data_IF_960144354310
#
_entry.id   IF_960144354310
#
_cell.length_a   1.000
_cell.length_b   1.000
_cell.length_c   1.000
_cell.angle_alpha   90.00
_cell.angle_beta   90.00
_cell.angle_gamma   90.00
#
_symmetry.space_group_name_H-M   'P 1'
#
loop_
_entity.id
_entity.type
_entity.pdbx_description
1 polymer ?
#
# COMPACT_ATOMS: atom_id res chain seq x y z
N UNK A 1 10.16 1.24 40.59
CA UNK A 1 9.90 2.11 39.09
C UNK A 1 10.41 2.27 38.22
N UNK A 2 10.77 1.69 36.80
CA UNK A 2 11.03 2.25 35.53
C UNK A 2 10.72 1.24 34.71
N UNK A 3 9.14 1.38 33.61
CA UNK A 3 8.72 1.06 32.59
C UNK A 3 8.91 1.73 31.86
N UNK A 4 10.64 1.10 31.12
CA UNK A 4 10.65 1.78 30.29
C UNK A 4 10.18 1.27 28.63
N UNK A 5 8.93 1.84 28.60
CA UNK A 5 8.46 1.36 27.36
C UNK A 5 8.64 2.76 26.41
N UNK A 6 9.94 2.12 26.30
CA UNK A 6 10.13 2.10 24.17
C UNK A 6 8.56 1.58 23.55
N UNK A 7 8.50 2.57 22.49
CA UNK A 7 7.13 2.12 21.67
C UNK A 7 7.60 0.33 21.29
N UNK A 8 6.93 -0.27 22.17
CA UNK A 8 7.28 -2.02 21.45
C UNK A 8 7.00 -1.90 20.27
N UNK A 9 7.88 -1.27 18.90
CA UNK A 9 7.17 -1.62 17.56
C UNK A 9 6.63 -2.99 17.39
N UNK A 10 5.51 -2.99 17.04
CA UNK A 10 4.91 -4.63 16.51
C UNK A 10 6.07 -5.55 15.93
N UNK A 11 6.26 -6.75 15.68
CA UNK A 11 7.16 -7.50 15.53
C UNK A 11 6.75 -7.31 13.64
N UNK A 12 7.57 -7.04 13.15
CA UNK A 12 7.84 -7.56 11.75
C UNK A 12 6.97 -8.60 11.15
N UNK A 13 5.97 -8.79 10.29
CA UNK A 13 5.24 -10.02 10.01
C UNK A 13 5.12 -9.66 8.58
N UNK A 14 5.54 -11.13 7.75
CA UNK A 14 5.37 -11.30 6.49
C UNK A 14 3.52 -11.57 6.00
N UNK A 15 3.37 -10.80 5.06
CA UNK A 15 2.04 -11.32 4.13
C UNK A 15 2.44 -11.08 2.71
N UNK A 16 1.40 -12.28 1.88
CA UNK A 16 1.59 -12.36 0.64
C UNK A 16 0.63 -11.82 -0.05
N UNK A 17 1.42 -10.84 -1.04
CA UNK A 17 -0.18 -9.89 -2.19
C UNK A 17 -0.19 -11.06 -3.48
N UNK A 18 -1.66 -11.55 -3.85
CA UNK A 18 -1.69 -12.29 -4.48
C UNK A 18 -2.50 -11.94 -5.65
N UNK A 19 -1.05 -12.10 -6.64
CA UNK A 19 -1.09 -11.57 -8.37
C UNK A 19 0.01 -11.53 -9.14
N UNK A 20 0.00 -11.61 -10.01
CA UNK A 20 1.29 -11.20 -11.08
C UNK A 20 1.93 -10.26 -10.65
N UNK A 21 2.44 -9.99 -9.56
CA UNK A 21 3.34 -8.56 -8.49
C UNK A 21 4.23 -8.25 -8.19
N UNK A 22 5.30 -9.90 -8.74
CA UNK A 22 6.56 -9.67 -8.47
C UNK A 22 7.13 -8.30 -8.71
N UNK A 23 7.83 -7.60 -8.07
CA UNK A 23 8.67 -5.91 -7.97
C UNK A 23 7.99 -4.68 -7.55
N UNK A 24 6.22 -5.27 -6.86
CA UNK A 24 6.21 -3.66 -6.49
C UNK A 24 6.78 -3.08 -5.35
N UNK A 25 6.81 -2.01 -4.88
CA UNK A 25 7.37 -1.35 -4.19
C UNK A 25 6.46 -1.29 -2.94
N UNK A 26 6.57 -1.63 -1.62
CA UNK A 26 5.80 -1.54 -0.69
C UNK A 26 6.29 -0.04 0.19
N UNK A 27 5.50 0.33 1.09
CA UNK A 27 5.82 1.15 2.03
C UNK A 27 4.96 1.31 3.23
N UNK A 28 5.07 1.48 4.23
CA UNK A 28 4.89 1.15 5.41
C UNK A 28 5.26 2.46 6.64
N UNK A 29 4.53 2.89 7.69
CA UNK A 29 5.53 4.00 8.79
C UNK A 29 6.45 3.49 8.82
N UNK A 30 6.93 2.11 9.29
CA UNK A 30 7.87 1.69 9.34
C UNK A 30 8.89 0.63 8.74
N UNK A 31 8.53 0.01 8.07
CA UNK A 31 8.81 -0.76 6.81
C UNK A 31 9.16 -0.02 5.17
N UNK A 32 9.83 -0.46 4.63
CA UNK A 32 9.58 -0.25 3.02
C UNK A 32 10.73 -1.21 2.27
N UNK A 33 10.27 -1.66 1.20
CA UNK A 33 11.20 -2.70 0.30
C UNK A 33 10.13 -3.14 -0.87
N UNK A 34 10.46 -4.41 -1.47
CA UNK A 34 10.31 -4.78 -2.89
C UNK A 34 9.32 -5.99 -2.88
N UNK A 35 8.15 -6.40 -3.07
CA UNK A 35 7.14 -7.71 -2.83
C UNK A 35 8.05 -8.57 -3.76
N UNK A 36 8.59 -9.76 -3.63
CA UNK A 36 9.18 -10.90 -4.12
C UNK A 36 8.49 -11.05 -5.28
N UNK A 37 9.15 -12.31 -6.01
CA UNK A 37 8.14 -13.43 -7.02
C UNK A 37 7.22 -14.00 -6.32
N UNK A 38 6.94 -14.56 -5.32
CA UNK A 38 6.09 -14.81 -4.74
C UNK A 38 5.09 -13.33 -4.38
N UNK A 39 5.19 -12.99 -4.35
CA UNK A 39 4.51 -11.76 -4.00
C UNK A 39 4.52 -11.26 -2.27
N UNK A 40 5.08 -11.46 -1.27
CA UNK A 40 5.89 -11.49 -0.23
C UNK A 40 6.30 -9.87 0.37
N UNK A 41 5.78 -9.36 1.45
CA UNK A 41 6.09 -8.32 1.97
C UNK A 41 6.03 -8.17 3.19
N UNK A 42 6.89 -7.45 3.92
CA UNK A 42 7.16 -6.81 5.32
C UNK A 42 5.95 -5.95 5.65
N UNK A 43 5.48 -6.10 7.16
CA UNK A 43 4.62 -5.01 7.77
C UNK A 43 4.38 -5.29 9.19
N UNK A 44 4.01 -4.47 9.85
CA UNK A 44 3.48 -4.68 10.93
C UNK A 44 1.87 -4.32 11.18
N UNK A 45 1.79 -5.00 12.40
CA UNK A 45 -0.14 -4.90 12.25
C UNK A 45 -0.47 -4.14 12.96
N UNK A 46 -1.76 -3.09 12.46
CA UNK A 46 -1.99 -2.23 12.52
C UNK A 46 -1.47 -1.20 11.43
N UNK A 47 -0.22 -1.43 10.87
CA UNK A 47 -0.11 -0.02 9.54
C UNK A 47 -1.20 -0.13 8.67
N UNK A 48 -0.94 0.94 8.00
CA UNK A 48 -1.12 0.99 6.43
C UNK A 48 0.19 0.90 5.59
N UNK A 49 -0.51 0.08 4.72
CA UNK A 49 0.79 0.10 3.58
C UNK A 49 0.70 0.46 2.22
N UNK A 50 1.69 1.02 1.67
CA UNK A 50 1.06 1.72 0.33
C UNK A 50 2.18 1.28 -0.70
N UNK A 51 1.23 0.95 -1.51
CA UNK A 51 1.99 0.03 -3.02
C UNK A 51 2.37 0.79 -4.02
N UNK A 52 3.08 0.39 -4.74
CA UNK A 52 3.83 1.60 -5.67
C UNK A 52 4.63 0.99 -6.85
N UNK A 53 4.16 1.32 -8.30
CA UNK A 53 5.41 0.97 -9.37
C UNK A 53 5.57 1.55 -10.36
N UNK A 54 7.19 1.64 -10.44
CA UNK A 54 7.50 2.75 -11.14
C UNK A 54 7.26 4.16 -10.85
N UNK A 55 7.21 4.62 -9.60
CA UNK A 55 6.77 6.02 -8.75
C UNK A 55 5.18 6.18 -8.76
N UNK A 56 3.97 5.32 -9.40
CA UNK A 56 2.85 5.33 -9.68
C UNK A 56 2.18 4.72 -8.49
N UNK A 57 1.75 5.38 -7.51
CA UNK A 57 1.03 4.74 -6.33
C UNK A 57 -0.59 4.21 -6.96
N UNK A 58 -0.53 2.95 -6.26
CA UNK A 58 -1.60 1.83 -6.78
C UNK A 58 -2.86 2.14 -5.91
N UNK A 59 -2.14 2.58 -4.52
CA UNK A 59 -3.38 2.44 -3.50
C UNK A 59 -2.43 2.27 -2.36
N UNK A 60 -3.62 2.98 -1.16
CA UNK A 60 -2.91 2.27 0.51
C UNK A 60 -4.20 1.65 1.19
N UNK A 61 -3.97 0.15 1.98
CA UNK A 61 -4.80 -0.51 2.63
C UNK A 61 -3.93 -0.94 3.72
N UNK A 62 -4.69 -1.33 4.89
CA UNK A 62 -4.22 -1.83 6.21
C UNK A 62 -3.63 -3.17 5.83
N UNK A 63 -2.62 -3.26 6.61
CA UNK A 63 -1.45 -4.26 6.34
C UNK A 63 -2.49 -5.24 7.00
N UNK A 64 -2.14 -6.59 5.76
CA UNK A 64 -3.07 -7.71 6.39
C UNK A 64 -2.08 -9.31 6.18
N UNK A 65 -2.39 -10.06 6.42
CA UNK A 65 -1.57 -11.24 5.88
C UNK A 65 -1.48 -11.59 4.61
N UNK A 66 -2.86 -11.44 3.92
CA UNK A 66 -3.22 -11.71 2.79
C UNK A 66 -4.01 -10.27 2.10
N UNK A 67 -3.16 -9.82 0.77
CA UNK A 67 -3.68 -8.46 0.38
C UNK A 67 -3.79 -8.57 -1.36
N UNK A 68 -4.79 -7.70 -1.84
CA UNK A 68 -4.69 -8.27 -3.76
C UNK A 68 -5.38 -6.75 -4.14
N UNK A 69 -4.82 -7.02 -5.23
CA UNK A 69 -5.21 -5.95 -6.16
C UNK A 69 -6.66 -5.04 -5.80
N UNK A 70 -7.53 -6.10 -5.75
CA UNK A 70 -9.05 -5.12 -5.84
C UNK A 70 -9.19 -4.87 -4.00
N UNK A 71 -8.09 -5.36 -3.46
CA UNK A 71 -8.25 -3.95 -2.09
C UNK A 71 -8.02 -2.83 -2.30
N UNK A 72 -6.67 -2.73 -3.26
CA UNK A 72 -6.09 -1.57 -3.79
C UNK A 72 -7.62 -0.70 -4.76
N UNK A 73 -7.96 -1.15 -5.39
CA UNK A 73 -8.92 -0.73 -6.76
C UNK A 73 -10.06 -0.05 -5.83
N UNK A 74 -10.61 -0.92 -5.03
CA UNK A 74 -11.06 -0.65 -3.94
C UNK A 74 -10.97 0.97 -3.22
N UNK A 75 -10.16 0.93 -2.71
CA UNK A 75 -9.65 1.90 -2.06
C UNK A 75 -9.40 3.26 -2.70
N UNK A 76 -8.89 2.95 -4.03
CA UNK A 76 -8.84 4.61 -5.08
C UNK A 76 -10.00 4.63 -5.45
N UNK A 77 -11.27 3.77 -5.78
CA UNK A 77 -12.57 4.01 -5.69
C UNK A 77 -13.72 4.68 -4.86
N UNK A 78 -13.01 5.11 -3.85
CA UNK A 78 -13.88 5.30 -2.54
C UNK A 78 -13.29 6.14 -2.09
N UNK A 79 -12.72 7.57 -2.34
CA UNK A 79 -12.73 9.04 -1.36
C UNK A 79 -13.77 9.70 -2.03
N UNK A 80 -14.72 9.39 -2.19
CA UNK A 80 -15.86 10.16 -2.50
C UNK A 80 -16.02 11.25 -1.57
N UNK A 81 -15.65 11.54 -0.30
CA UNK A 81 -15.44 12.63 0.80
C UNK A 81 -13.98 13.67 1.19
N UNK A 82 -12.91 13.40 0.23
CA UNK A 82 -11.95 14.47 -0.25
C UNK A 82 -11.41 14.20 -1.24
N UNK A 83 -12.37 14.81 -2.67
CA UNK A 83 -11.88 15.33 -3.74
C UNK A 83 -12.42 16.79 -3.42
N UNK A 84 -12.10 17.59 -2.50
CA UNK A 84 -11.59 18.82 -3.09
C UNK A 84 -10.02 19.60 -3.10
N UNK A 85 -9.52 18.34 -3.86
CA UNK A 85 -8.35 18.90 -4.08
C UNK A 85 -8.37 18.68 -5.95
N UNK A 86 -8.22 20.15 -6.15
CA UNK A 86 -8.62 20.29 -7.43
C UNK A 86 -7.17 19.40 -8.53
N UNK A 87 -6.35 19.20 -8.15
CA UNK A 87 -4.83 18.72 -8.54
C UNK A 87 -5.45 16.87 -9.28
N UNK A 88 -6.36 16.23 -9.33
CA UNK A 88 -6.79 15.04 -10.26
C UNK A 88 -6.52 15.80 -11.51
N UNK A 89 -5.89 16.21 -12.27
CA UNK A 89 -5.48 16.67 -13.86
C UNK A 89 -4.85 15.51 -14.35
N UNK A 90 -4.85 14.36 -14.52
CA UNK A 90 -4.30 13.89 -15.73
C UNK A 90 -4.70 12.04 -15.67
N UNK A 91 -5.87 12.07 -16.39
CA UNK A 91 -6.43 11.21 -17.26
C UNK A 91 -7.30 10.49 -17.58
N UNK A 92 -7.04 11.57 -19.40
CA UNK A 92 -8.81 12.19 -20.06
C UNK A 92 -8.26 12.94 -21.04
N UNK A 93 -7.15 11.81 -21.78
CA UNK A 93 -6.82 12.55 -23.35
C UNK A 93 -6.61 11.55 -24.01
N UNK A 94 -7.55 10.54 -24.09
CA UNK A 94 -7.89 9.77 -25.41
C UNK A 94 -8.48 10.11 -26.52
N UNK A 95 -8.00 11.09 -27.78
CA UNK A 95 -8.53 11.42 -28.70
C UNK A 95 -8.04 10.24 -30.01
N UNK A 96 -8.66 9.57 -30.36
CA UNK A 96 -9.13 9.19 -31.69
C UNK A 96 -9.52 10.26 -32.49
N UNK A 97 -8.17 10.47 -33.15
CA UNK A 97 -8.33 10.99 -34.79
C UNK A 97 -8.41 10.08 -35.74
#
# INVERSE_FOLDING_TARGET
>A
MEKSSAPVLSPALTGVFAGPIAGLKYQTPTLSGITTDDGEFQYREGEAITFLVGGVVLGAVEAAPRLNLTQLANRVAGKIDKLHDPSVTNLGRFIHS
#
